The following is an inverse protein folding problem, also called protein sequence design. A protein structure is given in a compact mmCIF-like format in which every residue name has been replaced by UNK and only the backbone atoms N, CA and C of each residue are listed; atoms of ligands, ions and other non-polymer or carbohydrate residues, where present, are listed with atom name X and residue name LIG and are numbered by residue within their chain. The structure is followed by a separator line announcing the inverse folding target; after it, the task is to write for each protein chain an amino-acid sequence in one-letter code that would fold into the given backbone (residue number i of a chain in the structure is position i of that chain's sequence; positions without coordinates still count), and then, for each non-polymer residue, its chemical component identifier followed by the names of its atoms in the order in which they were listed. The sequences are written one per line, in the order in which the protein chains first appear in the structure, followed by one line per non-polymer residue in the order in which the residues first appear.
data_IF_177884984081
#
_entry.id   IF_177884984081
#
_cell.length_a   1.000
_cell.length_b   1.000
_cell.length_c   1.000
_cell.angle_alpha   90.00
_cell.angle_beta   90.00
_cell.angle_gamma   90.00
#
_symmetry.space_group_name_H-M   'P 1'
#
loop_
_entity.id
_entity.type
_entity.pdbx_description
1 polymer ?
#
# COMPACT_ATOMS: atom_id res chain seq x y z
N UNK A 1 22.21 -4.74 -46.70
CA UNK A 1 21.94 -3.97 -45.43
C UNK A 1 20.79 -4.17 -44.37
N UNK A 2 20.68 -4.21 -42.88
CA UNK A 2 21.17 -5.01 -42.20
C UNK A 2 19.04 -5.49 -42.00
N UNK A 3 19.13 -6.41 -41.10
CA UNK A 3 18.24 -7.30 -40.15
C UNK A 3 18.16 -5.90 -38.58
N UNK A 4 16.28 -5.63 -38.48
CA UNK A 4 15.91 -4.45 -38.14
C UNK A 4 15.82 -5.20 -36.67
N UNK A 5 16.65 -4.85 -35.38
CA UNK A 5 16.66 -5.40 -34.31
C UNK A 5 15.07 -5.53 -33.52
N UNK A 6 14.87 -6.90 -33.37
CA UNK A 6 13.68 -7.31 -32.43
C UNK A 6 13.08 -6.30 -31.43
N UNK A 7 12.59 -6.37 -30.99
CA UNK A 7 11.56 -5.84 -30.32
C UNK A 7 11.72 -5.96 -28.91
N UNK A 8 12.40 -5.38 -27.90
CA UNK A 8 12.04 -6.06 -26.41
C UNK A 8 10.70 -6.38 -25.93
N UNK A 9 10.83 -8.09 -25.82
CA UNK A 9 9.57 -8.13 -25.15
C UNK A 9 9.49 -7.63 -23.48
N UNK A 10 7.68 -7.97 -23.21
CA UNK A 10 7.28 -6.61 -22.27
C UNK A 10 7.74 -7.70 -20.80
N UNK A 11 8.63 -7.30 -19.95
CA UNK A 11 8.87 -8.16 -18.44
C UNK A 11 7.78 -8.33 -18.70
N UNK A 12 7.27 -9.87 -18.00
CA UNK A 12 6.70 -10.31 -17.25
C UNK A 12 6.71 -10.39 -15.81
N UNK A 13 7.32 -9.44 -15.20
CA UNK A 13 7.34 -8.67 -13.51
C UNK A 13 6.01 -8.12 -13.15
N UNK A 14 5.29 -8.73 -12.52
CA UNK A 14 3.91 -8.37 -12.16
C UNK A 14 4.72 -7.06 -11.59
N UNK A 15 3.71 -5.89 -11.65
CA UNK A 15 3.56 -4.81 -11.48
C UNK A 15 4.00 -5.28 -9.95
N UNK A 16 4.98 -4.80 -9.07
CA UNK A 16 5.83 -4.80 -7.79
C UNK A 16 4.67 -3.83 -6.91
N UNK A 17 4.40 -4.58 -5.85
CA UNK A 17 3.02 -4.15 -4.78
C UNK A 17 3.85 -2.82 -4.72
N UNK A 18 5.01 -2.80 -4.30
CA UNK A 18 5.94 -1.73 -3.90
C UNK A 18 6.37 -0.45 -5.18
N UNK A 19 6.37 0.74 -5.20
CA UNK A 19 6.36 1.26 -5.97
C UNK A 19 8.05 1.56 -5.78
N UNK A 20 9.19 0.79 -6.40
CA UNK A 20 10.88 0.96 -6.01
C UNK A 20 11.07 2.29 -6.49
N UNK A 21 10.85 3.33 -7.14
CA UNK A 21 11.18 4.66 -7.17
C UNK A 21 10.72 5.60 -5.94
N UNK A 22 9.57 5.21 -5.26
CA UNK A 22 9.36 5.78 -3.90
C UNK A 22 10.43 5.11 -2.89
N UNK A 23 10.86 4.32 -2.55
CA UNK A 23 11.63 3.82 -2.01
C UNK A 23 13.26 4.45 -2.00
N UNK A 24 13.19 4.11 -3.44
CA UNK A 24 14.82 5.35 -4.23
C UNK A 24 14.92 6.32 -3.82
N UNK A 25 13.92 7.22 -4.20
CA UNK A 25 13.70 8.61 -2.97
C UNK A 25 14.06 8.78 -2.03
N UNK A 26 13.38 8.07 -0.99
CA UNK A 26 13.62 8.17 0.25
C UNK A 26 15.26 7.59 0.66
N UNK A 27 15.93 6.95 -0.09
CA UNK A 27 17.33 6.29 0.13
C UNK A 27 18.34 8.08 -0.16
N UNK A 28 17.51 8.26 -1.35
CA UNK A 28 17.76 9.77 -2.18
C UNK A 28 18.35 11.08 -1.03
N UNK A 29 16.58 11.14 -0.04
CA UNK A 29 16.72 12.21 0.68
C UNK A 29 17.36 11.62 2.42
N UNK A 30 17.80 10.47 3.02
CA UNK A 30 17.88 10.03 4.06
C UNK A 30 19.76 9.70 4.03
N UNK A 31 20.07 9.36 2.53
CA UNK A 31 21.59 9.20 2.55
C UNK A 31 22.11 7.64 3.15
N UNK A 32 23.29 7.97 4.23
CA UNK A 32 23.59 6.56 4.96
C UNK A 32 23.00 5.88 5.53
N UNK A 33 21.75 6.71 6.42
CA UNK A 33 21.40 5.72 7.51
C UNK A 33 19.96 5.45 6.60
N UNK A 34 19.33 5.57 5.40
CA UNK A 34 18.24 5.12 4.55
C UNK A 34 17.64 3.62 4.97
N UNK A 35 18.69 2.48 4.97
CA UNK A 35 17.97 1.35 5.12
C UNK A 35 17.92 0.97 6.50
N UNK A 36 18.45 1.57 7.77
CA UNK A 36 18.22 1.46 8.85
C UNK A 36 16.49 2.11 9.37
N UNK A 37 16.60 3.69 8.79
CA UNK A 37 15.46 3.74 8.91
C UNK A 37 14.05 3.23 8.50
N UNK A 38 14.49 2.63 6.96
CA UNK A 38 13.42 2.51 6.13
C UNK A 38 12.83 0.81 6.46
N UNK A 39 14.37 0.17 7.26
CA UNK A 39 13.59 -1.05 8.15
C UNK A 39 13.27 -0.60 8.84
N UNK A 40 12.87 0.12 9.81
CA UNK A 40 12.42 0.27 10.91
C UNK A 40 10.40 0.99 10.25
N UNK A 41 10.58 1.97 9.66
CA UNK A 41 9.27 1.92 8.59
C UNK A 41 8.62 0.54 8.02
N UNK A 42 9.18 -0.19 7.51
CA UNK A 42 8.58 -1.45 7.15
C UNK A 42 8.43 -2.20 8.08
N UNK A 43 8.73 -2.18 9.03
CA UNK A 43 8.60 -2.86 10.75
C UNK A 43 7.25 -2.74 11.13
N UNK A 44 7.40 -1.17 11.53
CA UNK A 44 6.06 -0.64 11.94
C UNK A 44 4.68 -0.22 10.93
N UNK A 45 5.01 -0.66 9.71
CA UNK A 45 3.69 -0.87 8.42
C UNK A 45 3.34 -1.89 8.86
N UNK A 46 4.16 -3.05 8.85
CA UNK A 46 3.82 -4.48 8.92
C UNK A 46 2.88 -4.44 10.67
N UNK A 47 3.46 -4.13 11.31
CA UNK A 47 2.44 -4.29 12.61
C UNK A 47 1.17 -3.46 12.44
N UNK A 48 1.02 -2.26 11.92
CA UNK A 48 -0.05 -1.35 12.20
C UNK A 48 -1.27 -1.48 11.21
N UNK A 49 -0.88 -2.03 9.30
CA UNK A 49 -1.48 -2.21 8.73
C UNK A 49 -2.57 -3.38 9.19
N UNK A 50 -2.39 -4.39 10.15
CA UNK A 50 -3.56 -5.49 10.15
C UNK A 50 -4.63 -4.57 10.59
N UNK A 51 -3.98 -4.18 11.64
CA UNK A 51 -5.13 -3.25 13.05
C UNK A 51 -5.50 -2.36 12.30
N UNK A 52 -5.09 -1.28 11.04
CA UNK A 52 -5.93 -0.44 10.40
C UNK A 52 -7.06 -0.94 9.72
N UNK A 53 -6.35 -2.62 8.88
CA UNK A 53 -7.94 -3.26 8.11
C UNK A 53 -8.88 -3.58 8.91
N UNK A 54 -8.50 -4.06 9.82
CA UNK A 54 -9.41 -4.97 11.39
C UNK A 54 -10.45 -3.77 11.75
N UNK A 55 -10.07 -2.34 11.74
CA UNK A 55 -10.50 -1.09 12.41
C UNK A 55 -11.57 -0.67 10.86
N UNK A 56 -11.04 -0.92 9.81
CA UNK A 56 -12.08 -0.57 8.72
C UNK A 56 -13.02 -1.69 8.20
N UNK A 57 -12.84 -2.34 8.54
CA UNK A 57 -13.86 -4.17 8.51
C UNK A 57 -14.65 -3.57 9.77
N UNK A 58 -14.83 -3.52 10.83
CA UNK A 58 -15.17 -3.20 11.81
C UNK A 58 -16.36 -1.91 11.65
N UNK A 59 -15.11 -0.87 11.05
CA UNK A 59 -16.08 0.12 10.74
C UNK A 59 -17.61 0.35 9.82
N UNK A 60 -17.12 -0.67 8.67
CA UNK A 60 -17.75 -0.56 7.78
C UNK A 60 -19.36 -1.71 8.23
N UNK A 61 -18.98 -2.68 9.21
CA UNK A 61 -19.70 -3.65 9.40
C UNK A 61 -20.93 -2.65 10.59
N UNK A 62 -20.43 -2.04 11.24
CA UNK A 62 -21.19 -1.21 12.38
C UNK A 62 -21.68 0.30 11.67
N UNK A 63 -21.55 0.51 9.98
CA UNK A 63 -21.81 1.61 9.56
C UNK A 63 -21.28 3.03 10.03
N UNK A 64 -19.90 2.51 10.80
CA UNK A 64 -19.43 3.74 11.74
C UNK A 64 -18.53 4.93 10.35
N UNK A 65 -19.01 6.12 9.87
CA UNK A 65 -18.67 6.61 8.61
C UNK A 65 -17.38 7.43 9.27
N UNK A 66 -17.35 7.32 10.43
CA UNK A 66 -16.36 8.36 11.25
C UNK A 66 -14.84 7.18 11.41
N UNK A 67 -15.48 6.53 11.77
CA UNK A 67 -14.29 5.77 11.94
C UNK A 67 -13.62 5.06 11.15
N UNK A 68 -14.47 4.40 10.04
CA UNK A 68 -14.20 4.24 8.46
C UNK A 68 -13.21 5.12 7.66
N UNK A 69 -13.51 6.41 7.88
CA UNK A 69 -12.96 7.60 7.47
C UNK A 69 -11.06 7.63 8.07
N UNK A 70 -11.75 7.29 9.31
CA UNK A 70 -9.63 7.71 10.22
C UNK A 70 -9.04 6.56 9.72
N UNK A 71 -9.56 5.65 9.97
CA UNK A 71 -9.01 4.17 9.71
C UNK A 71 -8.12 4.00 8.11
N UNK A 72 -9.29 4.67 7.38
CA UNK A 72 -8.75 4.55 5.86
C UNK A 72 -7.94 5.79 5.25
N UNK A 73 -8.16 6.47 5.91
CA UNK A 73 -7.07 7.78 6.10
C UNK A 73 -5.64 7.57 6.68
N UNK A 74 -5.05 6.75 7.78
CA UNK A 74 -4.33 6.67 8.49
C UNK A 74 -3.35 5.25 7.36
N UNK A 75 -4.44 4.45 7.15
CA UNK A 75 -3.64 3.33 6.22
C UNK A 75 -3.29 3.51 4.58
N UNK A 76 -4.11 4.96 4.31
CA UNK A 76 -3.17 5.66 3.03
C UNK A 76 -2.23 6.02 3.19
N UNK A 77 -2.14 6.98 3.99
CA UNK A 77 -0.71 8.04 4.83
C UNK A 77 0.95 7.01 4.62
N UNK A 78 0.21 6.05 5.33
CA UNK A 78 1.78 5.42 5.82
C UNK A 78 1.29 4.12 4.95
N UNK A 79 0.47 3.74 3.52
CA UNK A 79 0.63 2.66 2.28
C UNK A 79 1.31 3.81 1.07
N UNK A 80 1.21 5.03 1.31
CA UNK A 80 1.85 5.74 0.37
C UNK A 80 3.12 6.07 0.29
N UNK A 81 3.54 6.09 1.70
CA UNK A 81 4.95 6.40 2.34
C UNK A 81 5.75 5.32 1.89
N UNK A 82 5.27 4.21 2.39
CA UNK A 82 6.39 3.02 1.93
C UNK A 82 6.13 2.65 0.32
N UNK A 83 5.59 3.27 -0.82
CA UNK A 83 5.19 3.14 -1.87
C UNK A 83 4.16 1.95 -2.27
N UNK A 84 2.96 1.22 -1.72
CA UNK A 84 2.36 0.89 -2.02
C UNK A 84 0.57 1.82 -2.39
N UNK A 85 1.22 1.77 -3.76
CA UNK A 85 0.31 3.36 -4.47
C UNK A 85 -1.01 2.57 -4.35
N UNK A 86 -1.30 1.12 -5.12
CA UNK A 86 -2.52 0.63 -4.88
C UNK A 86 -3.66 0.52 -3.94
N UNK A 87 -2.77 0.38 -2.59
CA UNK A 87 -3.78 -0.02 -1.51
C UNK A 87 -4.15 1.45 -0.75
N UNK A 88 -2.85 2.32 -1.00
CA UNK A 88 -3.17 3.77 -0.73
C UNK A 88 -4.30 4.34 -1.53
N UNK A 89 -4.52 4.11 -2.91
CA UNK A 89 -5.86 4.58 -3.78
C UNK A 89 -6.68 4.09 -3.41
N UNK A 90 -6.75 2.43 -2.77
CA UNK A 90 -8.18 2.08 -2.51
C UNK A 90 -8.85 2.60 -1.06
N UNK A 91 -7.72 2.98 -0.11
CA UNK A 91 -7.95 3.81 0.70
C UNK A 91 -8.76 4.81 0.74
N UNK A 92 -8.12 5.94 -0.31
CA UNK A 92 -8.41 6.77 -0.31
C UNK A 92 -9.90 6.65 -0.85
N UNK A 93 -10.01 5.76 -1.85
CA UNK A 93 -11.65 5.83 -2.07
C UNK A 93 -12.60 5.68 -0.71
N UNK A 94 -12.17 4.89 0.11
CA UNK A 94 -12.97 4.35 1.76
C UNK A 94 -13.42 5.94 2.30
N UNK A 95 -11.95 6.34 2.19
CA UNK A 95 -11.98 8.20 2.64
C UNK A 95 -12.99 8.67 2.58
N UNK A 96 -13.20 8.97 0.53
CA UNK A 96 -13.71 9.48 0.03
C UNK A 96 -15.38 9.43 0.23
N UNK A 97 -15.73 8.27 0.03
CA UNK A 97 -17.14 7.46 0.13
C UNK A 97 -17.67 7.32 1.80
N UNK A 98 -16.95 7.24 2.96
CA UNK A 98 -17.41 7.17 4.11
C UNK A 98 -17.17 9.04 4.31
N UNK A 99 -16.89 9.87 4.27
CA UNK A 99 -17.57 11.70 3.92
C UNK A 99 -18.66 11.31 3.57
N UNK A 100 -19.55 11.10 2.27
CA UNK A 100 -20.94 10.67 2.23
C UNK A 100 -21.59 9.70 2.74
N UNK A 101 -21.08 9.11 3.58
CA UNK A 101 -21.87 8.41 5.10
C UNK A 101 -22.13 6.80 3.87
N UNK A 102 -21.67 6.88 2.96
CA UNK A 102 -21.39 5.25 2.11
C UNK A 102 -20.47 4.00 2.72
N UNK A 103 -21.08 3.33 3.85
CA UNK A 103 -20.26 2.62 4.32
C UNK A 103 -20.38 1.30 4.02
N UNK A 104 -21.44 0.93 3.30
CA UNK A 104 -21.60 -0.48 2.19
C UNK A 104 -20.57 -0.63 1.10
N UNK A 105 -20.08 0.66 0.45
CA UNK A 105 -18.97 0.40 -0.27
C UNK A 105 -17.73 -0.06 0.21
N UNK A 106 -17.75 -0.08 1.57
CA UNK A 106 -16.06 -0.57 1.96
C UNK A 106 -16.54 -1.63 2.39
N UNK A 107 -17.44 -2.23 2.37
CA UNK A 107 -17.95 -3.95 2.70
C UNK A 107 -17.62 -4.33 1.03
N UNK A 108 -18.03 -4.21 0.70
CA UNK A 108 -18.17 -4.36 -0.96
C UNK A 108 -16.62 -4.65 -1.40
N UNK A 109 -15.48 -3.64 -1.20
CA UNK A 109 -14.03 -3.80 -1.26
C UNK A 109 -13.06 -4.09 -0.17
N UNK A 110 -13.69 -4.91 0.83
CA UNK A 110 -12.85 -5.67 1.96
C UNK A 110 -11.95 -6.46 1.41
N UNK A 111 -12.40 -7.68 0.42
CA UNK A 111 -11.97 -8.32 -0.34
C UNK A 111 -10.74 -8.18 -1.23
N UNK A 112 -10.80 -6.89 -1.74
CA UNK A 112 -9.95 -5.91 -2.45
C UNK A 112 -8.63 -5.76 -2.04
N UNK A 113 -9.17 -5.19 -0.69
CA UNK A 113 -8.19 -4.21 0.13
C UNK A 113 -7.30 -5.34 0.76
N UNK A 114 -7.53 -6.80 1.57
CA UNK A 114 -7.16 -7.70 1.86
C UNK A 114 -6.18 -8.47 0.90
N UNK A 115 -6.95 -8.51 -0.25
CA UNK A 115 -6.09 -9.24 -1.26
C UNK A 115 -5.01 -8.10 -1.67
N UNK A 116 -5.12 -6.74 -1.76
CA UNK A 116 -3.51 -6.16 -2.24
C UNK A 116 -2.86 -5.85 -1.02
N UNK A 117 -3.29 -5.67 -0.09
CA UNK A 117 -2.21 -5.68 1.49
C UNK A 117 -1.84 -7.41 1.35
N UNK A 118 -2.28 -8.17 1.05
CA UNK A 118 -1.43 -9.45 0.95
C UNK A 118 -0.67 -9.27 0.45
N UNK A 119 -0.25 -9.19 -1.10
CA UNK A 119 0.52 -8.37 -1.70
C UNK A 119 1.67 -7.84 -1.43
N UNK A 120 1.45 -6.70 -0.56
CA UNK A 120 2.20 -5.56 -0.39
C UNK A 120 2.99 -6.06 1.08
N UNK A 121 2.22 -6.70 1.60
CA UNK A 121 3.09 -7.97 2.74
C UNK A 121 4.01 -8.25 2.27
N UNK A 122 3.90 -9.49 1.06
CA UNK A 122 4.71 -9.85 0.89
C UNK A 122 6.03 -9.26 0.14
N UNK A 123 5.99 -8.04 -0.55
CA UNK A 123 6.78 -7.48 -1.36
C UNK A 123 7.66 -6.93 0.05
N UNK A 124 7.05 -6.48 0.84
CA UNK A 124 7.99 -5.69 1.72
C UNK A 124 8.60 -6.93 3.09
N UNK A 125 8.24 -7.54 3.30
CA UNK A 125 8.89 -8.65 3.57
C UNK A 125 10.18 -9.02 2.59
N UNK A 126 9.99 -9.15 1.59
CA UNK A 126 11.21 -9.62 0.47
C UNK A 126 12.25 -8.45 0.71
N UNK A 127 11.70 -7.09 0.60
CA UNK A 127 12.14 -6.19 0.74
C UNK A 127 13.57 -5.83 1.93
N UNK A 128 12.54 -6.57 2.91
CA UNK A 128 13.11 -5.88 4.70
C UNK A 128 14.87 -6.93 4.90
N UNK A 129 14.38 -8.53 4.13
CA UNK A 129 15.65 -9.44 4.05
C UNK A 129 16.56 -8.86 3.31
N UNK A 130 16.55 -7.56 2.50
CA UNK A 130 17.93 -7.26 1.35
C UNK A 130 18.21 -6.10 2.17
N UNK A 131 17.84 -5.25 3.20
CA UNK A 131 18.09 -4.58 3.53
C UNK A 131 18.82 -4.73 4.90
#
# INVERSE_FOLDING_TARGET
SPASPASPTPDSRLPSAIDAKVLQSFRDMVGESADLVLAEMIDCYLEDAPKLLGAIATAATQQDAKLLRQASHTLKSSSSTIGAITLSDLCNKLEVMSRIGNTDYALDKLPQLEAEYGKVEAALQVHRQQI
#
